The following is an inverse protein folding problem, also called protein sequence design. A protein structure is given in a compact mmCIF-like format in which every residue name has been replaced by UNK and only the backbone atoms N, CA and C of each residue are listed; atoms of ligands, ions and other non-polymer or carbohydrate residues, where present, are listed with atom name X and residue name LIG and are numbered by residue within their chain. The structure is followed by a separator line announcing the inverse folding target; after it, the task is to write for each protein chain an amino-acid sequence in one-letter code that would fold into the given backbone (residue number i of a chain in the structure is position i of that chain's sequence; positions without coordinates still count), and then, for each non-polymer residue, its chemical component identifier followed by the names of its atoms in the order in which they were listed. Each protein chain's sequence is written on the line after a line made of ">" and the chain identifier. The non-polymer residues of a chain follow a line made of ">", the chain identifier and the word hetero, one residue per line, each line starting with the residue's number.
data_IF_193200587621
#
_entry.id   IF_193200587621
#
_cell.length_a   1.000
_cell.length_b   1.000
_cell.length_c   1.000
_cell.angle_alpha   90.00
_cell.angle_beta   90.00
_cell.angle_gamma   90.00
#
_symmetry.space_group_name_H-M   'P 1'
#
loop_
_entity.id
_entity.type
_entity.pdbx_description
1 polymer ?
#
# COMPACT_ATOMS: atom_id res chain seq x y z
N UNK A 1 0.34 28.06 -13.30
CA UNK A 1 -0.76 27.37 -13.96
C UNK A 1 0.04 26.22 -14.53
N UNK A 2 1.40 26.20 -15.36
CA UNK A 2 2.02 25.30 -16.20
C UNK A 2 2.28 24.08 -14.91
N UNK A 3 2.80 24.41 -13.71
CA UNK A 3 3.01 23.52 -12.71
C UNK A 3 1.57 22.48 -12.38
N UNK A 4 0.54 22.93 -12.55
CA UNK A 4 -0.90 22.51 -11.92
C UNK A 4 -1.12 21.45 -13.15
N UNK A 5 -1.15 22.21 -13.84
CA UNK A 5 -1.29 20.78 -15.56
C UNK A 5 -0.22 19.89 -15.54
N UNK A 6 1.23 20.04 -15.26
CA UNK A 6 1.44 19.11 -15.02
C UNK A 6 1.39 17.89 -14.00
N UNK A 7 0.78 18.68 -13.00
CA UNK A 7 0.93 17.85 -11.55
C UNK A 7 -0.65 17.13 -12.36
N UNK A 8 -1.75 17.25 -12.94
CA UNK A 8 -2.49 16.90 -13.50
C UNK A 8 -2.30 15.73 -14.29
N UNK A 9 -1.55 15.73 -15.00
CA UNK A 9 -1.09 14.89 -15.43
C UNK A 9 -0.39 13.32 -15.03
N UNK A 10 0.61 14.08 -14.03
CA UNK A 10 1.34 13.23 -13.49
C UNK A 10 0.37 12.53 -12.46
N UNK A 11 -0.65 12.63 -11.44
CA UNK A 11 -1.57 12.11 -11.62
C UNK A 11 -2.60 11.06 -12.50
N UNK A 12 -2.58 11.49 -13.19
CA UNK A 12 -3.10 10.32 -14.61
C UNK A 12 -2.35 9.59 -14.62
N UNK A 13 -0.99 9.84 -14.80
CA UNK A 13 -0.12 8.73 -14.72
C UNK A 13 -0.11 7.58 -13.72
N UNK A 14 -0.19 7.91 -12.39
CA UNK A 14 -0.08 7.51 -11.33
C UNK A 14 -1.69 6.67 -10.99
N UNK A 15 -3.00 6.92 -11.39
CA UNK A 15 -3.78 6.47 -11.48
C UNK A 15 -3.73 5.48 -12.40
N UNK A 16 -3.38 5.33 -13.86
CA UNK A 16 -2.65 4.39 -15.34
C UNK A 16 -2.40 3.17 -14.64
N UNK A 17 -0.51 4.02 -13.57
CA UNK A 17 0.02 2.65 -13.16
C UNK A 17 -0.65 2.28 -12.16
N UNK A 18 -1.59 2.41 -11.56
CA UNK A 18 -2.68 1.78 -9.92
C UNK A 18 -3.32 0.96 -10.90
N UNK A 19 -4.28 1.11 -12.04
CA UNK A 19 -4.95 0.51 -12.47
C UNK A 19 -4.59 -0.77 -12.95
N UNK A 20 -3.13 -0.93 -13.63
CA UNK A 20 -2.73 -1.87 -13.90
C UNK A 20 -2.19 -2.87 -13.19
N UNK A 21 -1.72 -2.40 -11.77
CA UNK A 21 -1.58 -3.01 -10.62
C UNK A 21 -2.51 -3.85 -10.25
N UNK A 22 -3.97 -2.99 -10.11
CA UNK A 22 -4.76 -3.74 -9.80
C UNK A 22 -5.47 -5.11 -10.87
N UNK A 23 -5.38 -4.98 -12.14
CA UNK A 23 -5.43 -5.88 -13.20
C UNK A 23 -4.53 -7.27 -12.96
N UNK A 24 -3.26 -6.85 -12.76
CA UNK A 24 -2.23 -7.82 -12.50
C UNK A 24 -2.81 -8.24 -11.34
N UNK A 25 -2.46 -8.07 -9.84
CA UNK A 25 -3.56 -8.56 -8.83
C UNK A 25 -4.37 -9.10 -8.98
N UNK A 26 -5.46 -8.98 -9.19
CA UNK A 26 -6.65 -9.33 -9.79
C UNK A 26 -6.71 -10.83 -10.30
N UNK A 27 -5.90 -10.65 -11.33
CA UNK A 27 -5.74 -12.51 -11.95
C UNK A 27 -4.53 -12.89 -11.31
N UNK A 28 -3.84 -12.25 -10.45
CA UNK A 28 -2.87 -13.08 -9.62
C UNK A 28 -3.39 -13.92 -8.51
N UNK A 29 -4.88 -13.15 -7.78
CA UNK A 29 -5.68 -13.74 -6.61
C UNK A 29 -6.99 -14.46 -7.79
N UNK A 30 -7.34 -14.53 -8.84
CA UNK A 30 -8.05 -15.46 -9.80
C UNK A 30 -7.05 -16.82 -9.93
N UNK A 31 -6.39 -16.72 -10.10
CA UNK A 31 -5.26 -17.89 -10.67
C UNK A 31 -4.80 -18.69 -9.07
N UNK A 32 -4.66 -17.82 -7.98
CA UNK A 32 -4.08 -18.30 -6.97
C UNK A 32 -5.24 -19.31 -6.04
N UNK A 33 -6.42 -18.78 -6.37
CA UNK A 33 -8.02 -19.33 -5.71
C UNK A 33 -8.41 -20.39 -6.32
N UNK A 34 -8.03 -20.27 -7.87
CA UNK A 34 -8.48 -21.71 -8.68
C UNK A 34 -7.04 -22.48 -9.03
N UNK A 35 -6.22 -22.62 -8.68
CA UNK A 35 -4.99 -23.19 -8.78
C UNK A 35 -4.41 -23.80 -7.77
N UNK A 36 -4.15 -23.06 -7.04
CA UNK A 36 -3.36 -23.88 -5.14
C UNK A 36 -4.81 -24.48 -4.74
N UNK A 37 -6.05 -23.87 -4.87
CA UNK A 37 -7.14 -25.12 -3.81
C UNK A 37 -7.22 -25.69 -4.10
N UNK A 38 -7.20 -26.83 -5.47
CA UNK A 38 -7.09 -27.69 -5.56
C UNK A 38 -5.70 -28.68 -5.29
N UNK A 39 -4.12 -28.08 -5.43
CA UNK A 39 -3.62 -28.55 -5.21
C UNK A 39 -2.86 -29.16 -3.73
N UNK A 40 -3.43 -28.56 -3.01
CA UNK A 40 -3.22 -28.38 -1.35
C UNK A 40 -4.14 -28.49 -0.45
N UNK A 41 -5.32 -29.67 -0.26
CA UNK A 41 -6.32 -29.07 0.72
C UNK A 41 -5.70 -28.79 2.17
N UNK A 42 -4.52 -29.22 2.52
CA UNK A 42 -3.55 -29.43 3.82
C UNK A 42 -3.18 -27.91 4.28
N UNK A 43 -3.45 -27.23 3.18
CA UNK A 43 -2.99 -25.69 3.57
C UNK A 43 -3.87 -25.09 3.33
N UNK A 44 -4.97 -25.23 3.37
CA UNK A 44 -6.51 -24.12 3.17
C UNK A 44 -6.24 -22.89 4.01
N UNK A 45 -5.83 -22.83 5.30
CA UNK A 45 -5.65 -21.83 6.06
C UNK A 45 -5.02 -20.65 5.67
N UNK A 46 -3.87 -21.43 5.13
CA UNK A 46 -2.06 -20.21 4.66
C UNK A 46 -3.00 -19.57 3.51
N UNK A 47 -3.43 -20.62 2.83
CA UNK A 47 -3.84 -19.86 1.07
C UNK A 47 -4.97 -18.75 1.35
N UNK A 48 -6.21 -19.43 2.14
CA UNK A 48 -7.08 -17.96 2.71
C UNK A 48 -6.38 -16.66 3.14
N UNK A 49 -5.40 -17.07 3.82
CA UNK A 49 -4.83 -15.75 4.61
C UNK A 49 -4.25 -15.12 3.26
N UNK A 50 -2.87 -15.81 2.10
CA UNK A 50 -2.95 -14.78 1.60
C UNK A 50 -3.32 -14.39 0.50
N UNK A 51 -5.11 -15.05 -0.29
CA UNK A 51 -5.81 -14.27 -0.53
C UNK A 51 -6.16 -13.58 0.29
N UNK A 52 -6.76 -13.30 1.12
CA UNK A 52 -7.17 -12.01 2.06
C UNK A 52 -6.69 -11.23 1.81
N UNK A 53 -4.98 -11.10 2.30
CA UNK A 53 -4.13 -10.24 2.24
C UNK A 53 -4.05 -9.41 1.16
N UNK A 54 -3.83 -10.17 -0.27
CA UNK A 54 -4.01 -9.52 -1.27
C UNK A 54 -5.40 -8.45 -1.72
N UNK A 55 -6.44 -8.88 -1.64
CA UNK A 55 -7.91 -8.85 -1.47
C UNK A 55 -7.87 -7.62 -0.55
N UNK A 56 -7.47 -7.70 0.52
CA UNK A 56 -6.96 -6.74 1.54
C UNK A 56 -6.49 -5.47 0.79
N UNK A 57 -5.28 -5.50 -0.23
CA UNK A 57 -4.61 -4.41 -0.61
C UNK A 57 -4.95 -3.85 -1.49
N UNK A 58 -6.28 -4.87 -2.63
CA UNK A 58 -6.89 -4.63 -3.98
C UNK A 58 -7.70 -3.22 -3.13
N UNK A 59 -8.78 -3.87 -2.48
CA UNK A 59 -9.68 -2.56 -1.81
C UNK A 59 -8.55 -1.25 -1.39
N UNK A 60 -7.62 -1.22 -0.83
CA UNK A 60 -7.08 0.21 -0.23
C UNK A 60 -6.35 1.03 -1.98
N UNK A 61 -5.89 -0.13 -2.86
CA UNK A 61 -5.49 0.32 -4.05
C UNK A 61 -7.01 1.27 -4.58
N UNK A 62 -7.83 0.55 -4.77
CA UNK A 62 -9.38 1.02 -5.24
C UNK A 62 -10.25 1.89 -4.82
N UNK A 63 -9.71 2.25 -3.48
CA UNK A 63 -10.33 3.30 -2.59
C UNK A 63 -8.75 5.00 -2.52
N UNK A 64 -7.99 4.31 -3.02
CA UNK A 64 -6.92 5.75 -3.01
C UNK A 64 -7.46 5.76 -4.46
N UNK A 65 -7.34 5.06 -5.52
CA UNK A 65 -7.42 5.40 -6.81
C UNK A 65 -9.25 6.23 -7.27
N UNK A 66 -9.96 5.87 -5.87
CA UNK A 66 -11.26 6.78 -5.90
C UNK A 66 -10.78 7.80 -5.49
N UNK A 67 -9.91 8.58 -4.52
CA UNK A 67 -9.45 10.04 -4.09
C UNK A 67 -8.49 10.61 -5.61
N UNK A 68 -7.94 9.74 -6.18
CA UNK A 68 -7.05 9.98 -6.68
C UNK A 68 -8.22 10.93 -8.29
N UNK A 69 -8.72 9.81 -8.86
CA UNK A 69 -9.91 10.53 -9.96
C UNK A 69 -10.49 11.26 -9.39
N UNK A 70 -10.91 11.52 -7.63
CA UNK A 70 -11.80 12.71 -7.25
C UNK A 70 -10.71 14.20 -7.34
N UNK A 71 -9.39 14.24 -7.48
CA UNK A 71 -8.47 14.76 -7.34
C UNK A 71 -8.20 15.28 -8.83
N UNK A 72 -8.31 14.15 -9.70
CA UNK A 72 -8.16 14.95 -11.03
C UNK A 72 -9.57 15.37 -11.67
N UNK A 73 -10.78 14.98 -10.88
CA UNK A 73 -11.70 15.79 -11.37
C UNK A 73 -12.15 17.13 -10.85
N UNK A 74 -11.60 17.28 -9.71
CA UNK A 74 -11.91 18.43 -8.84
C UNK A 74 -10.46 19.58 -8.47
N UNK A 75 -10.82 20.60 -9.29
CA UNK A 75 -9.59 21.68 -9.45
C UNK A 75 -9.29 21.92 -8.27
N UNK A 76 -10.25 22.26 -6.95
CA UNK A 76 -9.81 22.84 -5.62
C UNK A 76 -9.35 21.67 -5.16
N UNK A 77 -9.76 19.86 -4.97
CA UNK A 77 -8.74 18.99 -4.56
C UNK A 77 -7.56 18.75 -5.01
N UNK A 78 -7.51 18.96 -6.27
CA UNK A 78 -5.83 18.72 -6.84
C UNK A 78 -5.16 19.80 -6.47
N UNK A 79 -5.65 21.04 -6.26
CA UNK A 79 -4.78 21.81 -5.54
C UNK A 79 -4.34 21.62 -4.01
N UNK A 80 -5.48 21.60 -3.78
CA UNK A 80 -4.95 21.34 -2.00
C UNK A 80 -4.21 19.75 -1.59
N UNK A 81 -4.33 19.21 -2.71
CA UNK A 81 -3.27 17.94 -2.88
C UNK A 81 -1.38 18.83 -3.12
N UNK A 82 -1.74 19.37 -4.16
CA UNK A 82 -0.75 19.82 -4.30
C UNK A 82 0.17 20.66 -3.86
N UNK A 83 -0.46 21.51 -2.80
CA UNK A 83 0.23 22.39 -1.78
C UNK A 83 0.51 21.40 -0.64
N UNK A 84 0.05 20.80 0.00
CA UNK A 84 0.05 19.43 0.65
C UNK A 84 1.59 18.84 0.91
N UNK A 85 1.86 18.34 -0.48
CA UNK A 85 2.87 17.78 -1.11
C UNK A 85 4.04 18.47 -1.34
N UNK A 86 3.75 19.90 -1.54
CA UNK A 86 5.36 21.03 -2.03
C UNK A 86 4.98 21.35 -0.80
N UNK A 87 4.63 21.25 0.21
CA UNK A 87 4.54 21.96 2.13
C UNK A 87 6.17 21.30 2.56
N UNK A 88 6.99 22.40 2.66
CA UNK A 88 8.10 22.17 3.44
C UNK A 88 8.03 21.42 5.09
N UNK A 89 7.15 21.28 5.74
CA UNK A 89 6.45 20.84 6.87
C UNK A 89 6.32 19.31 6.38
N UNK A 90 5.53 19.29 5.75
CA UNK A 90 4.86 18.04 5.61
C UNK A 90 6.26 17.00 4.55
N UNK A 91 6.93 17.98 3.97
CA UNK A 91 8.05 17.03 3.71
C UNK A 91 8.88 16.43 4.70
N UNK A 92 9.59 17.26 5.71
CA UNK A 92 10.09 17.02 6.73
C UNK A 92 9.66 16.22 7.52
N UNK A 93 8.59 16.24 7.79
CA UNK A 93 7.73 15.41 9.05
C UNK A 93 7.66 13.82 7.79
N UNK A 94 7.78 13.70 6.78
CA UNK A 94 7.52 12.66 5.95
C UNK A 94 9.15 11.81 6.16
N UNK A 95 10.00 12.64 5.83
CA UNK A 95 11.78 12.09 6.23
C UNK A 95 11.93 11.75 7.60
N UNK A 96 11.42 12.13 8.73
CA UNK A 96 11.85 11.80 10.01
C UNK A 96 11.20 11.26 10.48
N UNK A 97 10.27 10.83 10.21
CA UNK A 97 8.88 9.45 10.49
C UNK A 97 9.12 8.30 9.51
N UNK A 98 9.91 8.20 8.45
CA UNK A 98 10.20 6.83 8.05
C UNK A 98 8.62 6.55 6.42
N UNK A 99 7.47 7.51 6.32
CA UNK A 99 6.45 7.21 6.25
C UNK A 99 6.73 6.87 4.54
N UNK A 100 7.49 7.26 4.40
CA UNK A 100 7.23 7.02 2.70
C UNK A 100 8.40 5.28 2.84
N UNK A 101 9.15 4.92 3.33
CA UNK A 101 10.32 4.11 3.47
C UNK A 101 10.09 2.72 4.04
N UNK A 102 9.39 2.98 5.38
CA UNK A 102 8.98 2.22 6.20
C UNK A 102 7.90 0.95 5.93
N UNK A 103 6.69 1.67 4.96
CA UNK A 103 5.75 0.97 4.91
C UNK A 103 5.88 0.10 3.31
N UNK A 104 6.92 0.46 2.56
CA UNK A 104 7.35 -0.52 1.30
C UNK A 104 8.01 -1.68 1.99
N UNK A 105 8.98 -1.41 2.74
CA UNK A 105 9.72 -1.93 3.75
C UNK A 105 9.23 -3.38 4.49
N UNK A 106 7.77 -2.85 5.40
CA UNK A 106 7.20 -3.67 5.68
C UNK A 106 6.60 -4.50 4.56
N UNK A 107 5.71 -4.31 3.62
CA UNK A 107 5.40 -4.38 2.94
C UNK A 107 5.87 -5.83 1.71
N UNK A 108 7.29 -5.92 1.39
CA UNK A 108 8.32 -6.93 1.37
C UNK A 108 8.48 -7.82 2.41
N UNK A 109 8.52 -7.16 3.69
CA UNK A 109 8.76 -8.43 4.83
C UNK A 109 7.41 -9.30 4.97
N UNK A 110 6.17 -8.88 4.78
CA UNK A 110 4.73 -9.12 4.16
C UNK A 110 4.67 -10.38 3.28
N UNK A 111 5.50 -10.12 2.14
CA UNK A 111 5.67 -10.74 0.73
C UNK A 111 6.33 -12.02 0.74
N UNK A 112 7.63 -11.62 1.90
CA UNK A 112 8.45 -12.76 2.32
C UNK A 112 7.54 -13.51 3.19
N UNK A 113 7.05 -13.27 4.40
CA UNK A 113 6.14 -13.95 5.55
C UNK A 113 5.18 -14.59 4.69
N UNK A 114 4.64 -14.00 3.63
CA UNK A 114 3.42 -15.59 2.79
C UNK A 114 4.03 -16.29 2.21
N UNK A 115 5.38 -16.31 1.69
CA UNK A 115 6.03 -17.38 0.93
C UNK A 115 6.59 -18.17 2.60
N UNK A 116 7.21 -18.02 3.78
CA UNK A 116 7.15 -18.81 4.88
C UNK A 116 6.26 -19.24 5.50
N UNK A 117 5.08 -18.82 4.90
CA UNK A 117 3.77 -19.31 6.05
C UNK A 117 3.39 -20.97 5.22
N UNK A 118 4.17 -21.13 4.23
CA UNK A 118 4.15 -22.40 3.44
C UNK A 118 5.55 -23.28 3.91
N UNK A 119 6.59 -23.21 4.77
CA UNK A 119 7.65 -23.75 5.30
C UNK A 119 7.52 -23.83 6.29
N UNK A 120 7.44 -22.44 7.39
CA UNK A 120 7.37 -22.52 8.67
C UNK A 120 6.14 -21.44 9.33
N UNK A 121 5.42 -21.74 9.95
CA UNK A 121 4.36 -20.85 10.79
C UNK A 121 4.86 -19.62 11.52
N UNK A 122 5.98 -20.49 12.34
CA UNK A 122 6.49 -19.74 13.65
C UNK A 122 7.09 -18.54 13.04
N UNK A 123 7.80 -18.45 12.09
CA UNK A 123 8.37 -17.93 11.29
C UNK A 123 7.69 -16.50 10.82
N UNK A 124 5.88 -17.16 9.96
CA UNK A 124 5.16 -16.02 9.53
C UNK A 124 4.82 -15.53 10.41
N UNK A 125 4.45 -15.75 11.63
CA UNK A 125 4.03 -15.03 12.40
C UNK A 125 4.98 -14.05 13.11
N UNK A 126 6.05 -13.92 13.28
CA UNK A 126 7.21 -13.71 14.10
C UNK A 126 7.24 -11.94 12.66
N UNK A 127 7.82 -12.62 11.60
CA UNK A 127 7.84 -11.58 10.38
C UNK A 127 6.60 -10.61 10.21
N UNK A 128 5.03 -11.27 10.32
CA UNK A 128 3.86 -10.46 10.09
C UNK A 128 4.18 -9.81 11.38
N UNK A 129 4.32 -9.99 12.74
CA UNK A 129 4.16 -9.17 13.62
C UNK A 129 5.23 -8.03 13.49
N UNK A 130 6.37 -7.83 12.87
CA UNK A 130 7.36 -7.21 12.76
C UNK A 130 7.10 -6.30 11.82
N UNK A 131 6.57 -6.66 10.75
CA UNK A 131 5.68 -5.50 9.23
C UNK A 131 4.82 -5.20 10.54
N UNK A 132 4.06 -5.43 11.53
CA UNK A 132 2.62 -4.47 11.85
C UNK A 132 3.25 -3.84 12.79
N UNK A 133 4.40 -3.93 13.73
CA UNK A 133 5.16 -3.16 14.61
C UNK A 133 6.26 -1.82 13.66
N UNK A 134 7.07 -2.27 12.90
CA UNK A 134 7.65 -1.65 12.02
C UNK A 134 5.98 -0.33 11.61
N UNK A 135 4.61 -0.61 11.01
CA UNK A 135 3.38 0.79 10.68
C UNK A 135 3.22 1.23 11.77
N UNK A 136 3.02 0.40 13.09
CA UNK A 136 3.00 1.26 14.11
C UNK A 136 4.38 2.19 14.63
N UNK A 137 5.15 2.02 14.70
CA UNK A 137 6.39 2.97 15.05
C UNK A 137 5.91 3.78 13.71
N UNK A 138 6.07 4.18 12.81
CA UNK A 138 5.58 4.87 11.97
C UNK A 138 4.85 6.19 11.82
N UNK A 139 3.45 5.46 12.36
CA UNK A 139 2.27 6.13 12.93
C UNK A 139 2.59 6.95 13.76
N UNK A 140 3.46 6.94 14.93
CA UNK A 140 3.65 7.04 16.30
C UNK A 140 4.71 8.11 15.97
N UNK A 141 5.98 8.21 15.11
CA UNK A 141 6.71 8.91 14.89
C UNK A 141 6.03 10.01 14.20
N UNK A 142 5.41 10.00 13.11
CA UNK A 142 4.64 10.60 12.02
C UNK A 142 3.39 11.40 13.55
N UNK A 143 2.71 11.14 14.09
CA UNK A 143 1.82 12.16 15.23
C UNK A 143 3.36 12.89 15.90
N UNK A 144 4.34 12.34 16.31
CA UNK A 144 5.13 12.97 17.42
C UNK A 144 6.31 13.63 16.63
N UNK A 145 6.11 13.83 15.42
CA UNK A 145 6.97 15.28 14.77
C UNK A 145 5.77 15.84 14.38
N UNK A 146 4.62 15.58 13.32
CA UNK A 146 3.57 16.64 13.48
C UNK A 146 2.99 17.62 14.40
N UNK A 147 3.30 16.99 15.69
CA UNK A 147 2.76 18.05 16.99
C UNK A 147 4.25 18.67 17.40
N UNK A 148 5.70 18.34 17.10
CA UNK A 148 6.71 19.21 17.09
C UNK A 148 7.33 20.30 16.22
N UNK A 149 6.80 20.07 15.29
CA UNK A 149 7.29 20.83 14.13
C UNK A 149 5.78 21.67 13.79
#
# INVERSE_FOLDING_TARGET
>A
MKNLQNYRKEIARRISLLVVFCVTALIAIILGAVFLKDISPSSADTTDYVLGFFTGIELVCLFYMGCLIRAYRDEKYLKEMYTKETDEREILIRMKSGKNIVPILSFVIEVIACVMSYVNYEVFIALTAVAIAQIIITVILKIYWSKKL
#
